data_IF_628580944536
#
_entry.id   IF_628580944536
#
_cell.length_a   1.000
_cell.length_b   1.000
_cell.length_c   1.000
_cell.angle_alpha   90.00
_cell.angle_beta   90.00
_cell.angle_gamma   90.00
#
_symmetry.space_group_name_H-M   'P 1'
#
loop_
_entity.id
_entity.type
_entity.pdbx_description
1 polymer ?
#
# COMPACT_ATOMS: atom_id res chain seq x y z
N UNK A 1 -24.19 -0.46 -5.22
CA UNK A 1 -23.99 -1.94 -5.09
C UNK A 1 -23.00 -1.97 -3.42
N UNK A 2 -23.85 -2.22 -2.78
CA UNK A 2 -22.93 -2.60 -1.40
C UNK A 2 -21.81 -3.29 -1.54
N UNK A 3 -20.55 -2.93 -0.65
CA UNK A 3 -18.99 -3.62 -0.75
C UNK A 3 -19.24 -5.05 -0.08
N UNK A 4 -19.85 -5.92 -0.47
CA UNK A 4 -20.21 -7.35 0.44
C UNK A 4 -18.50 -7.54 0.60
N UNK A 5 -17.79 -7.42 -0.27
CA UNK A 5 -15.76 -8.09 -0.54
C UNK A 5 -15.49 -7.48 0.82
N UNK A 6 -15.93 -5.74 1.17
CA UNK A 6 -15.33 -4.79 2.25
C UNK A 6 -15.70 -5.72 3.97
N UNK A 7 -16.58 -6.89 3.76
CA UNK A 7 -16.85 -7.76 4.89
C UNK A 7 -16.48 -8.61 4.92
N UNK A 8 -15.33 -9.34 3.99
CA UNK A 8 -14.83 -10.71 4.17
C UNK A 8 -13.54 -10.27 4.44
N UNK A 9 -13.27 -10.07 5.87
CA UNK A 9 -11.97 -9.74 6.35
C UNK A 9 -11.52 -11.43 6.20
N UNK A 10 -10.79 -11.79 5.81
CA UNK A 10 -9.50 -12.83 5.90
C UNK A 10 -8.82 -12.41 6.94
N UNK A 11 -8.85 -12.54 7.51
CA UNK A 11 -7.86 -12.17 9.08
C UNK A 11 -6.59 -12.95 9.02
N UNK A 12 -6.29 -13.54 8.02
CA UNK A 12 -4.54 -13.76 7.29
C UNK A 12 -4.18 -12.55 7.55
N UNK A 13 -3.18 -12.03 7.44
CA UNK A 13 -2.25 -10.83 7.07
C UNK A 13 -1.79 -11.15 5.50
N UNK A 14 -2.88 -10.86 4.89
CA UNK A 14 -2.31 -11.07 3.32
C UNK A 14 -2.97 -9.46 3.09
N UNK A 15 -2.69 -9.08 1.74
CA UNK A 15 -2.53 -7.91 1.03
C UNK A 15 -3.79 -6.82 1.24
N UNK A 16 -4.77 -7.65 0.75
CA UNK A 16 -6.19 -7.32 1.08
C UNK A 16 -6.98 -6.45 2.25
N UNK A 17 -6.14 -7.39 3.83
CA UNK A 17 -6.52 -6.02 4.78
C UNK A 17 -5.72 -5.01 4.95
N UNK A 18 -4.66 -4.98 4.11
CA UNK A 18 -3.88 -3.76 4.11
C UNK A 18 -4.27 -2.84 3.28
N UNK A 19 -4.87 -3.74 2.05
CA UNK A 19 -5.38 -2.30 0.93
C UNK A 19 -6.67 -1.70 1.57
N UNK A 20 -7.64 -2.45 2.25
CA UNK A 20 -8.71 -2.08 3.26
C UNK A 20 -8.16 -0.89 4.45
N UNK A 21 -7.23 -1.29 5.34
CA UNK A 21 -6.58 -0.34 5.77
C UNK A 21 -6.23 0.90 5.19
N UNK A 22 -5.07 1.01 4.38
CA UNK A 22 -4.84 2.08 3.49
C UNK A 22 -5.65 2.68 3.27
N UNK A 23 -7.17 2.09 2.45
CA UNK A 23 -8.11 3.18 2.21
C UNK A 23 -8.58 4.08 3.16
N UNK A 24 -8.82 3.10 4.32
CA UNK A 24 -9.47 3.39 5.83
C UNK A 24 -8.68 4.92 5.68
N UNK A 25 -6.97 4.64 6.14
CA UNK A 25 -6.47 5.85 6.58
C UNK A 25 -5.75 6.86 5.40
N UNK A 26 -6.11 6.50 4.20
CA UNK A 26 -6.23 7.54 2.72
C UNK A 26 -6.59 8.62 3.19
N UNK A 27 -6.38 10.13 3.35
CA UNK A 27 -6.77 12.00 3.25
C UNK A 27 -7.47 11.72 2.19
N UNK A 28 -8.98 11.72 2.79
CA UNK A 28 -9.82 12.38 0.91
C UNK A 28 -9.94 13.70 0.47
N UNK A 29 -9.66 14.01 -0.87
CA UNK A 29 -9.64 15.62 -1.56
C UNK A 29 -10.75 16.25 -0.83
N UNK A 30 -12.13 15.64 -0.73
CA UNK A 30 -13.46 16.22 -0.71
C UNK A 30 -13.07 17.04 0.87
N UNK A 31 -12.98 16.30 1.72
CA UNK A 31 -12.49 16.45 3.34
C UNK A 31 -11.64 17.95 3.62
N UNK A 32 -10.29 17.87 2.22
CA UNK A 32 -9.51 18.92 2.22
C UNK A 32 -9.72 20.03 1.88
N UNK A 33 -10.60 19.94 0.68
CA UNK A 33 -11.57 21.38 0.60
C UNK A 33 -12.51 21.71 1.27
N UNK A 34 -13.03 20.90 1.79
CA UNK A 34 -13.89 21.43 2.82
C UNK A 34 -13.29 22.39 4.22
N UNK A 35 -12.32 21.56 4.65
CA UNK A 35 -11.61 22.06 5.93
C UNK A 35 -10.35 23.68 5.18
N UNK A 36 -10.57 23.59 4.07
CA UNK A 36 -9.93 24.96 3.32
C UNK A 36 -11.22 26.14 3.30
N UNK A 37 -12.26 25.80 3.74
CA UNK A 37 -13.11 26.47 3.98
C UNK A 37 -13.12 27.23 5.65
N UNK A 38 -12.30 26.74 6.25
CA UNK A 38 -11.84 27.34 7.43
C UNK A 38 -10.48 27.67 8.07
N UNK A 39 -9.84 28.16 6.15
CA UNK A 39 -8.85 28.53 6.49
C UNK A 39 -8.32 29.85 7.70
N UNK A 40 -9.23 30.39 7.83
CA UNK A 40 -8.68 31.21 8.86
C UNK A 40 -8.49 30.59 10.25
N UNK A 41 -8.77 29.66 10.56
CA UNK A 41 -8.52 28.76 11.98
C UNK A 41 -7.14 27.93 11.41
N UNK A 42 -7.14 27.71 10.31
CA UNK A 42 -5.56 26.78 9.85
C UNK A 42 -5.82 25.40 9.38
N UNK A 43 -7.68 25.18 9.39
CA UNK A 43 -8.12 23.85 10.03
C UNK A 43 -7.71 22.82 8.84
N UNK A 44 -7.35 23.32 7.39
CA UNK A 44 -6.67 22.41 6.20
C UNK A 44 -5.09 21.97 6.84
N UNK A 45 -4.68 23.32 7.32
CA UNK A 45 -3.22 22.59 7.24
C UNK A 45 -3.08 21.32 8.31
N UNK A 46 -4.02 21.58 9.72
CA UNK A 46 -4.09 20.36 10.78
C UNK A 46 -4.43 19.16 10.24
N UNK A 47 -5.34 19.66 9.09
CA UNK A 47 -5.77 17.66 8.36
C UNK A 47 -4.81 17.23 8.28
N UNK A 48 -4.34 18.02 7.05
CA UNK A 48 -2.76 17.63 6.36
C UNK A 48 -1.55 17.25 7.04
N UNK A 49 -1.36 17.58 8.56
CA UNK A 49 -0.52 17.32 9.51
C UNK A 49 0.49 17.87 9.02
N UNK A 50 0.64 19.52 8.21
CA UNK A 50 1.69 20.04 8.08
C UNK A 50 2.62 20.99 9.21
N UNK A 51 3.80 20.99 9.03
CA UNK A 51 4.12 22.02 9.95
C UNK A 51 3.91 23.64 10.12
N UNK A 52 3.88 24.09 10.75
CA UNK A 52 3.36 25.38 10.90
C UNK A 52 1.97 25.73 10.60
N UNK A 53 1.22 24.87 11.19
CA UNK A 53 -0.52 24.80 10.69
C UNK A 53 -1.09 25.98 11.67
N UNK A 54 -0.29 26.38 12.63
CA UNK A 54 -0.71 27.48 13.65
C UNK A 54 -0.03 28.68 13.37
N UNK A 55 0.26 28.76 12.24
CA UNK A 55 0.93 30.48 11.27
C UNK A 55 -0.94 31.04 10.65
N UNK A 56 -1.59 30.36 10.43
CA UNK A 56 -3.21 30.53 9.97
C UNK A 56 -4.28 31.27 11.13
N UNK A 57 -3.98 30.31 12.66
CA UNK A 57 -4.49 31.29 13.60
C UNK A 57 -4.24 32.47 14.29
N UNK A 58 -2.54 32.06 13.80
CA UNK A 58 -1.70 33.19 14.68
C UNK A 58 -2.01 34.31 13.74
N UNK A 59 -1.77 34.45 12.68
CA UNK A 59 -2.26 35.56 11.50
C UNK A 59 -3.61 36.17 11.67
N UNK A 60 -4.90 35.00 11.42
CA UNK A 60 -5.93 36.02 12.06
C UNK A 60 -6.15 36.28 13.40
N UNK A 61 -5.54 36.20 14.39
CA UNK A 61 -5.52 36.51 15.61
C UNK A 61 -5.05 38.00 15.65
N UNK A 62 -4.28 37.76 14.75
CA UNK A 62 -2.80 39.52 14.69
C UNK A 62 -3.96 40.31 13.93
N UNK A 63 -4.35 39.67 12.91
CA UNK A 63 -5.67 40.59 12.00
C UNK A 63 -6.58 41.00 13.28
N UNK A 64 -7.64 40.14 13.66
CA UNK A 64 -8.49 40.76 14.77
C UNK A 64 -8.03 41.64 15.62
N UNK A 65 -6.80 41.99 16.48
CA UNK A 65 -6.30 42.83 16.98
C UNK A 65 -5.73 43.84 16.64
N UNK A 66 -5.21 43.95 15.17
CA UNK A 66 -5.15 45.09 14.41
C UNK A 66 -6.55 45.44 14.12
N UNK A 67 -7.11 44.99 13.89
CA UNK A 67 -8.72 45.75 13.57
C UNK A 67 -9.44 46.34 14.93
N UNK A 68 -9.06 46.21 16.12
CA UNK A 68 -9.12 46.16 17.44
C UNK A 68 -8.09 47.80 17.70
N UNK A 69 -7.44 47.65 17.46
CA UNK A 69 -6.43 48.91 17.84
C UNK A 69 -6.67 49.78 16.84
N UNK A 70 -8.05 49.84 15.73
CA UNK A 70 -7.92 50.60 14.56
C UNK A 70 -7.12 51.22 13.39
N UNK A 71 -6.15 50.34 13.32
CA UNK A 71 -4.99 50.19 12.15
C UNK A 71 -5.92 49.68 10.86
N UNK A 72 -6.56 49.83 10.60
CA UNK A 72 -8.06 49.05 9.36
C UNK A 72 -6.73 49.51 7.92
N UNK A 73 -6.05 50.17 7.67
CA UNK A 73 -4.90 49.52 6.80
C UNK A 73 -3.90 48.57 6.67
N UNK A 74 -3.64 48.58 7.48
CA UNK A 74 -2.68 47.23 8.26
C UNK A 74 -3.38 45.83 8.70
N UNK A 75 -4.68 46.13 8.67
CA UNK A 75 -5.43 44.99 8.49
C UNK A 75 -5.96 44.37 7.28
N UNK A 76 -6.12 45.30 6.11
CA UNK A 76 -6.54 44.93 5.09
C UNK A 76 -4.94 44.46 4.31
N UNK A 77 -4.25 45.00 4.41
CA UNK A 77 -3.06 43.89 4.27
C UNK A 77 -2.80 43.14 4.26
N UNK A 78 -3.07 42.50 6.17
CA UNK A 78 -2.88 41.41 6.41
C UNK A 78 -3.74 40.58 5.74
N UNK A 79 -4.97 40.82 5.76
CA UNK A 79 -6.07 40.18 5.05
C UNK A 79 -5.68 39.81 3.86
N UNK A 80 -5.46 40.36 3.15
CA UNK A 80 -5.65 40.32 1.64
C UNK A 80 -4.07 39.36 1.66
N UNK A 81 -2.84 39.60 1.93
CA UNK A 81 -1.96 38.38 2.23
C UNK A 81 -2.26 36.99 2.63
N UNK A 82 -3.50 36.78 3.94
CA UNK A 82 -3.84 36.02 4.05
C UNK A 82 -4.93 35.10 3.37
N UNK A 83 -5.33 35.78 2.62
CA UNK A 83 -6.22 35.21 1.41
C UNK A 83 -5.55 34.83 -0.01
N UNK A 84 -4.49 35.65 -0.17
CA UNK A 84 -3.21 35.24 -1.12
C UNK A 84 -2.66 33.96 -1.20
N UNK A 85 -1.92 33.69 0.38
CA UNK A 85 -2.10 32.45 0.59
C UNK A 85 -2.68 31.33 1.12
N UNK A 86 -3.67 31.62 1.25
CA UNK A 86 -4.93 30.89 1.17
C UNK A 86 -5.36 30.26 -0.26
N UNK A 87 -5.16 31.22 -1.28
CA UNK A 87 -5.15 31.04 -2.67
C UNK A 87 -4.50 29.93 -3.01
N UNK A 88 -2.91 30.41 -2.45
CA UNK A 88 -1.64 29.64 -3.08
C UNK A 88 -2.15 28.02 -2.84
N UNK A 89 -2.21 28.19 -1.35
CA UNK A 89 -2.52 26.58 -1.12
C UNK A 89 -3.25 25.38 -1.38
N UNK A 90 -4.41 26.38 -1.68
CA UNK A 90 -5.70 25.89 -2.40
C UNK A 90 -5.27 24.86 -3.79
N UNK A 91 -3.89 25.79 -4.65
CA UNK A 91 -3.77 25.09 -5.41
C UNK A 91 -2.72 24.13 -5.53
N UNK A 92 -1.99 23.76 -4.25
CA UNK A 92 -1.36 22.73 -3.67
C UNK A 92 -1.93 21.63 -2.84
N UNK A 93 -3.26 21.26 -2.63
CA UNK A 93 -3.76 20.73 -1.59
C UNK A 93 -3.63 19.71 -2.32
N UNK A 94 -3.79 19.13 -3.82
CA UNK A 94 -3.97 17.74 -4.18
C UNK A 94 -2.51 17.04 -4.38
N UNK A 95 -1.30 18.15 -4.36
CA UNK A 95 -0.22 17.78 -4.63
C UNK A 95 0.50 16.96 -3.14
N UNK A 96 -0.43 17.63 -1.98
CA UNK A 96 -0.17 17.36 -0.91
C UNK A 96 -0.37 16.15 -0.70
N UNK A 97 -1.57 15.71 -0.67
CA UNK A 97 -2.74 14.59 -0.90
C UNK A 97 -1.78 13.55 -1.17
N UNK A 98 -1.49 13.94 -2.35
CA UNK A 98 -0.85 12.63 -3.02
C UNK A 98 0.62 12.46 -2.45
N UNK A 99 1.11 13.58 -1.92
CA UNK A 99 2.50 13.25 -1.07
C UNK A 99 2.61 12.40 0.27
N UNK A 100 1.15 12.91 1.18
CA UNK A 100 0.74 12.05 2.34
C UNK A 100 0.20 10.94 1.84
N UNK A 101 -0.44 10.53 1.33
CA UNK A 101 -0.74 9.19 0.66
C UNK A 101 0.27 7.99 0.14
N UNK A 102 0.82 8.70 -0.43
CA UNK A 102 2.55 7.80 -1.01
C UNK A 102 3.52 7.36 -0.11
N UNK A 103 3.13 8.97 0.97
CA UNK A 103 4.27 8.50 2.09
C UNK A 103 3.73 7.09 3.54
N UNK A 104 2.08 7.39 3.39
CA UNK A 104 1.48 6.29 4.30
C UNK A 104 1.39 5.24 3.74
N UNK A 105 1.41 4.87 2.23
CA UNK A 105 2.07 3.14 1.52
C UNK A 105 3.23 2.89 1.83
N UNK A 106 4.16 4.02 1.84
CA UNK A 106 5.31 3.73 2.02
C UNK A 106 5.72 3.24 3.39
N UNK A 107 5.26 4.19 4.59
CA UNK A 107 5.35 3.74 6.04
C UNK A 107 4.62 2.20 6.31
N UNK A 108 3.50 1.76 5.93
CA UNK A 108 2.90 0.83 5.80
C UNK A 108 3.14 -0.77 5.47
N UNK A 109 4.06 -0.22 4.01
CA UNK A 109 4.76 -1.12 3.46
C UNK A 109 6.06 -1.82 4.37
N UNK A 110 6.46 -0.68 4.63
CA UNK A 110 7.40 -0.74 5.60
C UNK A 110 7.82 -0.92 7.19
N UNK A 111 6.37 -1.15 7.95
CA UNK A 111 6.24 -1.04 9.23
C UNK A 111 5.98 -2.49 9.17
N UNK A 112 5.34 -3.40 8.39
CA UNK A 112 5.52 -4.98 8.50
C UNK A 112 6.77 -4.87 8.36
N UNK A 113 7.75 -6.11 9.07
CA UNK A 113 8.34 -6.65 8.96
C UNK A 113 7.93 -7.70 8.22
N UNK A 114 8.18 -8.00 6.69
CA UNK A 114 8.01 -9.31 5.93
C UNK A 114 8.44 -10.23 6.88
N UNK A 115 7.84 -11.33 7.27
CA UNK A 115 8.03 -13.04 8.09
C UNK A 115 9.24 -12.91 7.16
N UNK A 116 10.30 -12.72 7.97
CA UNK A 116 11.48 -12.95 7.49
C UNK A 116 11.49 -14.57 6.52
N UNK A 117 12.02 -14.33 5.36
CA UNK A 117 11.92 -15.28 4.16
C UNK A 117 12.48 -16.68 4.80
N UNK A 118 11.42 -17.93 4.93
CA UNK A 118 11.61 -19.37 5.79
C UNK A 118 13.22 -19.51 5.73
N UNK A 119 13.96 -20.49 6.64
CA UNK A 119 15.43 -20.18 6.59
C UNK A 119 16.08 -20.93 5.64
N UNK A 120 15.34 -21.80 4.77
CA UNK A 120 15.97 -22.17 3.92
C UNK A 120 15.06 -21.62 2.38
N UNK A 121 14.52 -20.52 2.77
CA UNK A 121 13.52 -19.72 1.14
C UNK A 121 15.55 -18.91 0.75
N UNK A 122 15.92 -20.12 -0.07
CA UNK A 122 16.48 -19.09 -1.43
C UNK A 122 16.14 -18.55 -2.29
N UNK A 123 15.54 -16.62 -2.11
CA UNK A 123 15.63 -16.20 -3.15
C UNK A 123 16.05 -16.24 -4.15
N UNK A 124 15.47 -15.63 -5.16
CA UNK A 124 16.57 -15.98 -6.66
C UNK A 124 17.58 -14.90 -6.39
N UNK A 125 18.62 -15.60 -5.70
CA UNK A 125 19.84 -14.70 -5.49
C UNK A 125 20.11 -14.28 -7.02
N UNK A 126 19.99 -12.86 -7.03
CA UNK A 126 20.60 -12.67 -8.83
C UNK A 126 22.00 -13.50 -8.84
N UNK A 127 21.43 -14.28 -10.30
CA UNK A 127 21.97 -15.81 -10.10
C UNK A 127 23.66 -14.64 -10.98
N UNK A 128 25.11 -14.89 -10.09
CA UNK A 128 26.02 -14.78 -10.50
C UNK A 128 26.40 -15.71 -11.96
N UNK A 129 25.45 -15.58 -12.71
CA UNK A 129 25.57 -16.32 -13.85
C UNK A 129 25.90 -15.51 -15.06
N UNK A 130 26.92 -16.06 -15.86
CA UNK A 130 27.39 -15.12 -16.58
C UNK A 130 26.27 -14.92 -17.58
N UNK A 131 26.57 -13.39 -18.36
CA UNK A 131 25.26 -12.78 -18.80
C UNK A 131 24.52 -13.37 -19.90
N UNK A 132 25.56 -14.58 -20.83
CA UNK A 132 24.84 -15.61 -21.36
C UNK A 132 23.80 -15.97 -21.34
N UNK A 133 23.58 -16.77 -19.89
CA UNK A 133 22.74 -17.55 -19.10
C UNK A 133 21.30 -17.45 -19.25
N UNK A 134 21.35 -15.70 -18.94
CA UNK A 134 19.87 -15.35 -18.40
C UNK A 134 19.33 -14.95 -19.58
N UNK A 135 19.91 -14.19 -20.60
CA UNK A 135 19.19 -14.04 -22.01
C UNK A 135 18.63 -15.72 -22.72
N UNK A 136 19.83 -16.39 -22.47
CA UNK A 136 19.24 -17.96 -23.14
C UNK A 136 17.63 -18.09 -22.21
N UNK A 137 17.43 -18.24 -20.66
CA UNK A 137 16.80 -18.37 -19.79
C UNK A 137 15.70 -17.86 -20.77
N UNK A 138 15.58 -16.54 -20.82
CA UNK A 138 14.77 -15.46 -21.18
C UNK A 138 13.95 -15.88 -22.20
N UNK A 139 14.91 -16.32 -23.15
CA UNK A 139 14.52 -16.65 -24.73
C UNK A 139 13.34 -17.88 -24.45
N UNK A 140 14.34 -18.64 -23.96
CA UNK A 140 13.04 -20.21 -24.05
C UNK A 140 12.02 -19.88 -22.88
N UNK A 141 11.98 -18.90 -22.12
CA UNK A 141 10.96 -18.88 -21.43
C UNK A 141 9.66 -18.02 -22.29
N UNK A 142 10.05 -17.14 -23.03
CA UNK A 142 9.36 -16.75 -23.93
C UNK A 142 8.63 -17.22 -25.14
N UNK A 143 9.61 -18.18 -25.60
CA UNK A 143 9.35 -18.78 -26.59
C UNK A 143 8.13 -20.09 -26.61
N UNK A 144 8.50 -20.66 -24.81
CA UNK A 144 7.41 -21.55 -24.17
C UNK A 144 6.13 -20.78 -23.69
N UNK A 145 6.10 -19.49 -23.52
CA UNK A 145 4.83 -18.70 -23.34
C UNK A 145 4.07 -18.17 -24.16
N UNK A 146 4.61 -17.98 -25.26
CA UNK A 146 4.18 -18.23 -26.84
C UNK A 146 3.10 -19.41 -27.24
N UNK A 147 4.48 -20.75 -27.19
CA UNK A 147 3.37 -21.76 -27.86
C UNK A 147 2.93 -22.20 -26.92
N UNK A 148 2.24 -21.89 -25.58
CA UNK A 148 1.15 -21.84 -24.24
C UNK A 148 0.44 -21.10 -25.01
N UNK A 149 0.42 -19.23 -25.45
CA UNK A 149 -0.70 -18.93 -25.88
C UNK A 149 -1.16 -19.07 -26.91
N UNK A 150 -0.36 -20.05 -27.97
CA UNK A 150 -1.17 -20.20 -29.32
C UNK A 150 -2.29 -21.23 -29.29
N UNK A 151 -2.52 -21.98 -28.60
CA UNK A 151 -3.97 -22.94 -28.22
C UNK A 151 -3.14 -23.81 -29.09
N UNK A 152 -2.30 -24.30 -29.59
CA UNK A 152 -2.02 -25.48 -30.27
C UNK A 152 -1.85 -26.69 -28.94
N UNK A 153 -2.13 -27.76 -29.46
CA UNK A 153 -1.69 -29.26 -28.18
C UNK A 153 -0.25 -29.95 -28.75
N UNK A 154 0.42 -29.52 -28.10
CA UNK A 154 2.08 -29.86 -28.73
C UNK A 154 1.68 -31.43 -28.80
N UNK A 155 2.19 -31.77 -30.20
CA UNK A 155 1.95 -32.71 -30.68
C UNK A 155 3.16 -33.33 -31.01
N UNK A 156 3.89 -34.50 -30.40
CA UNK A 156 4.99 -35.27 -30.31
C UNK A 156 6.13 -34.39 -29.97
N UNK A 157 5.93 -34.72 -28.38
CA UNK A 157 7.36 -35.06 -27.42
C UNK A 157 7.43 -36.44 -27.05
N UNK A 158 7.65 -37.54 -28.38
CA UNK A 158 8.34 -38.72 -27.73
C UNK A 158 9.48 -38.78 -27.75
N UNK A 159 10.16 -38.56 -26.20
CA UNK A 159 11.68 -39.19 -26.53
C UNK A 159 12.83 -38.76 -25.30
N UNK A 160 12.26 -38.37 -24.42
CA UNK A 160 12.97 -38.25 -22.76
C UNK A 160 12.06 -38.05 -21.47
N UNK A 161 11.42 -39.45 -20.85
CA UNK A 161 11.10 -39.68 -20.04
C UNK A 161 11.60 -39.18 -18.98
N UNK A 162 11.71 -38.38 -18.10
CA UNK A 162 12.50 -38.18 -16.59
C UNK A 162 12.54 -36.41 -16.84
N UNK A 163 11.88 -35.74 -15.74
CA UNK A 163 12.39 -34.69 -15.43
C UNK A 163 13.49 -34.82 -14.07
N UNK A 164 14.40 -33.91 -14.34
CA UNK A 164 15.52 -34.58 -13.22
C UNK A 164 15.11 -33.99 -11.83
N UNK A 165 15.54 -34.39 -10.85
CA UNK A 165 14.95 -34.10 -8.98
C UNK A 165 15.27 -32.56 -8.96
N UNK A 166 13.85 -31.73 -8.48
CA UNK A 166 14.04 -30.41 -8.91
C UNK A 166 13.62 -29.61 -9.76
N UNK A 167 13.35 -29.95 -11.24
CA UNK A 167 13.29 -29.10 -12.15
C UNK A 167 11.48 -29.45 -12.76
N UNK A 168 10.41 -30.14 -11.99
CA UNK A 168 9.02 -30.03 -12.03
C UNK A 168 8.45 -28.66 -11.44
N UNK A 169 7.77 -28.17 -11.86
CA UNK A 169 6.83 -26.69 -11.86
C UNK A 169 5.92 -27.63 -11.43
N UNK A 170 5.31 -27.96 -9.81
CA UNK A 170 3.89 -28.34 -9.37
C UNK A 170 2.74 -27.64 -10.41
N UNK A 171 1.77 -28.76 -11.63
CA UNK A 171 0.49 -28.77 -12.02
C UNK A 171 -0.04 -27.76 -11.09
N UNK A 172 -0.88 -26.88 -11.81
CA UNK A 172 -1.67 -26.19 -11.19
C UNK A 172 -2.75 -27.23 -10.21
N UNK A 173 -3.46 -28.61 -10.49
CA UNK A 173 -3.62 -28.88 -9.69
C UNK A 173 -3.30 -29.42 -8.48
N UNK A 174 -1.89 -29.83 -8.99
CA UNK A 174 -1.06 -30.15 -7.82
C UNK A 174 -0.80 -28.76 -6.56
N UNK A 175 -0.60 -27.75 -7.34
CA UNK A 175 -0.68 -26.26 -5.72
C UNK A 175 -1.67 -26.15 -5.89
N UNK A 176 -3.37 -26.65 -6.12
CA UNK A 176 -4.00 -26.16 -5.62
C UNK A 176 -4.07 -27.64 -4.28
N UNK A 177 -3.89 -29.01 -4.87
CA UNK A 177 -3.50 -29.82 -3.77
C UNK A 177 -2.76 -29.73 -2.06
N UNK A 178 -1.77 -28.80 -2.92
CA UNK A 178 -1.04 -28.73 -2.11
C UNK A 178 -1.82 -27.22 -0.91
N UNK A 179 -2.35 -26.35 -1.24
CA UNK A 179 -2.99 -25.46 -0.57
C UNK A 179 -3.68 -26.20 0.12
N UNK A 180 -4.55 -26.72 -0.09
CA UNK A 180 -5.74 -27.81 0.24
C UNK A 180 -4.89 -28.23 1.53
N UNK A 181 -3.31 -29.00 1.31
CA UNK A 181 -3.11 -30.23 2.49
C UNK A 181 -2.66 -28.51 3.50
N UNK A 182 -2.16 -27.01 3.13
CA UNK A 182 -1.07 -26.68 3.83
C UNK A 182 -3.14 -26.10 5.04
N UNK A 183 -4.37 -25.79 4.34
CA UNK A 183 -4.98 -25.49 5.42
C UNK A 183 -5.27 -26.59 6.39
N UNK A 184 -5.51 -27.87 5.84
CA UNK A 184 -5.81 -28.63 6.98
C UNK A 184 -4.88 -28.92 7.78
N UNK A 185 -3.56 -29.08 7.75
CA UNK A 185 -2.43 -28.78 8.55
C UNK A 185 -2.65 -27.83 9.33
N UNK A 186 -3.18 -26.94 8.97
CA UNK A 186 -2.87 -25.19 9.50
C UNK A 186 -4.18 -25.67 11.04
N UNK A 187 -5.26 -26.18 10.29
CA UNK A 187 -6.72 -26.79 11.13
C UNK A 187 -6.06 -28.03 12.15
N UNK A 188 -5.63 -29.16 12.01
CA UNK A 188 -4.76 -29.74 13.06
C UNK A 188 -4.39 -29.16 13.81
N UNK A 189 -3.14 -28.37 13.32
CA UNK A 189 -2.27 -27.48 14.56
C UNK A 189 -3.41 -26.76 15.22
N UNK A 190 -3.69 -26.06 14.62
CA UNK A 190 -5.09 -25.10 16.02
C UNK A 190 -6.13 -26.78 16.65
N UNK A 191 -5.92 -27.80 16.34
CA UNK A 191 -7.11 -28.42 17.06
C UNK A 191 -5.51 -28.83 18.42
N UNK A 192 -4.68 -29.21 17.60
CA UNK A 192 -3.34 -30.05 18.82
C UNK A 192 -3.11 -29.10 19.70
N UNK A 193 -3.49 -27.78 20.10
CA UNK A 193 -3.00 -27.00 21.05
C UNK A 193 -4.42 -27.41 22.34
N UNK A 194 -4.40 -28.41 22.84
CA UNK A 194 -4.71 -28.28 24.20
C UNK A 194 -4.56 -27.53 25.50
N UNK A 195 -5.53 -26.96 26.10
CA UNK A 195 -5.54 -26.40 27.35
C UNK A 195 -5.00 -26.72 28.26
N UNK A 196 -3.40 -26.49 28.04
CA UNK A 196 -2.84 -26.81 29.82
C UNK A 196 -1.86 -25.73 29.99
N UNK A 197 -2.58 -24.59 30.63
CA UNK A 197 -2.35 -23.84 31.54
C UNK A 197 -2.68 -23.23 32.84
N UNK A 198 -3.53 -24.24 33.54
CA UNK A 198 -4.42 -23.71 34.49
C UNK A 198 -3.87 -24.63 35.47
N UNK A 199 -2.99 -24.54 36.34
CA UNK A 199 -2.81 -25.32 37.88
C UNK A 199 -1.87 -25.44 38.78
N UNK A 200 -2.18 -23.90 39.54
CA UNK A 200 -1.34 -23.94 40.76
C UNK A 200 0.05 -23.39 40.71
#
# INVERSE_FOLDING_TARGET
MPKAWEKLDLHGAGVQSLQIRLQKLQKKSLCAYLYWGLFPIGAHRFYLGRAWAWAFPLASAALVALAFLGLRWEAVGLATLLCAIALWDLSRIGLWISAYNKELRKANWFAKQTPAAPAHYQGRADTDAPPAQWQHELHTYTQTKESERAGHPVADASGKKGFAPGQRRLSFAEQERLLAEIAQSSKNTAAQKPADSTRT
#
